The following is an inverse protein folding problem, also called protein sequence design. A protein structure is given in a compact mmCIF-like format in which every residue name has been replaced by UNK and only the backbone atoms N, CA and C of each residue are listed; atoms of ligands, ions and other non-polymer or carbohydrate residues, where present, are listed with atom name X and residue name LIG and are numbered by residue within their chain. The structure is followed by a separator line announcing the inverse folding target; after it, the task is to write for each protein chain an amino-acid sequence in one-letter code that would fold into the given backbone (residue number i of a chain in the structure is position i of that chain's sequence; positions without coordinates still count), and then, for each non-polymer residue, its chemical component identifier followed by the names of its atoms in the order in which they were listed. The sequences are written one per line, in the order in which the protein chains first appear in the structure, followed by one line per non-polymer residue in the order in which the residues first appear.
data_IF_525856078100
#
_entry.id   IF_525856078100
#
_cell.length_a   1.000
_cell.length_b   1.000
_cell.length_c   1.000
_cell.angle_alpha   90.00
_cell.angle_beta   90.00
_cell.angle_gamma   90.00
#
_symmetry.space_group_name_H-M   'P 1'
#
loop_
_entity.id
_entity.type
_entity.pdbx_description
1 polymer ?
#
# COMPACT_ATOMS: atom_id res chain seq x y z
N UNK A 1 6.11 18.16 11.64
CA UNK A 1 6.29 16.65 11.61
C UNK A 1 5.71 16.79 10.44
N UNK A 2 5.90 15.90 9.07
CA UNK A 2 5.50 15.52 8.12
C UNK A 2 4.06 14.69 8.08
N UNK A 3 3.29 15.81 8.22
CA UNK A 3 1.61 15.13 8.49
C UNK A 3 1.35 14.78 6.51
N UNK A 4 1.92 15.16 5.59
CA UNK A 4 1.91 14.42 4.32
C UNK A 4 2.58 13.38 3.78
N UNK A 5 3.11 12.61 4.44
CA UNK A 5 3.99 11.23 4.46
C UNK A 5 3.07 10.05 5.15
N UNK A 6 3.31 9.05 4.61
CA UNK A 6 2.88 7.70 5.49
C UNK A 6 3.52 6.57 4.97
N UNK A 7 4.36 6.35 5.84
CA UNK A 7 5.44 5.38 5.00
C UNK A 7 5.48 3.75 5.78
N UNK A 8 4.14 3.56 6.58
CA UNK A 8 4.28 2.37 7.05
C UNK A 8 2.50 2.24 7.22
N UNK A 9 2.32 1.01 6.04
CA UNK A 9 1.12 1.15 5.47
C UNK A 9 1.47 -0.30 5.55
N UNK A 10 0.40 -0.97 5.85
CA UNK A 10 -0.46 -2.55 5.68
C UNK A 10 -1.53 -3.03 4.82
N UNK A 11 -1.55 -3.51 3.79
CA UNK A 11 -2.57 -4.51 3.51
C UNK A 11 -3.37 -5.08 3.33
N UNK A 12 -4.27 -5.74 2.95
CA UNK A 12 -5.26 -7.25 3.35
C UNK A 12 -4.58 -8.12 2.87
N UNK A 13 -3.29 -7.97 1.83
CA UNK A 13 -2.58 -9.45 1.63
C UNK A 13 -2.14 -10.58 2.24
N UNK A 14 -1.81 -10.14 3.69
CA UNK A 14 -1.45 -10.36 4.48
C UNK A 14 -1.76 -10.90 5.83
N UNK A 15 -3.48 -10.63 6.17
CA UNK A 15 -4.27 -10.71 6.89
C UNK A 15 -3.56 -9.79 8.04
N UNK A 16 -2.87 -8.69 8.36
CA UNK A 16 -2.02 -7.84 8.98
C UNK A 16 -3.28 -6.64 9.22
N UNK A 17 -4.13 -6.08 8.24
CA UNK A 17 -4.89 -5.46 7.98
C UNK A 17 -6.25 -5.76 7.76
N UNK A 18 -6.97 -4.82 7.54
CA UNK A 18 -8.50 -4.90 7.59
C UNK A 18 -8.69 -5.21 6.31
N UNK A 19 -10.06 -6.13 6.00
CA UNK A 19 -10.14 -7.07 5.11
C UNK A 19 -10.46 -5.59 3.50
N UNK A 20 -11.03 -4.37 4.06
CA UNK A 20 -11.16 -3.38 3.27
C UNK A 20 -10.41 -2.75 2.49
N UNK A 21 -8.47 -2.87 3.07
CA UNK A 21 -7.60 -2.21 3.18
C UNK A 21 -6.77 -2.54 1.63
N UNK A 22 -7.91 -2.62 0.76
CA UNK A 22 -6.92 -3.06 -1.11
C UNK A 22 -6.10 -2.08 -1.10
N UNK A 23 -5.15 -2.39 -1.90
CA UNK A 23 -4.00 -1.08 -2.49
C UNK A 23 -4.89 -0.27 -3.14
N UNK A 24 -6.00 -0.08 -4.34
CA UNK A 24 -7.02 1.07 -4.58
C UNK A 24 -7.29 1.73 -3.76
N UNK A 25 -7.77 0.68 -2.77
CA UNK A 25 -8.82 1.81 -1.58
C UNK A 25 -7.87 2.57 -0.68
N UNK A 26 -6.74 2.10 -0.37
CA UNK A 26 -5.41 2.65 0.02
C UNK A 26 -4.80 3.82 -0.60
N UNK A 27 -4.82 3.86 -1.75
CA UNK A 27 -4.59 5.00 -2.81
C UNK A 27 -5.60 6.11 -2.74
N UNK A 28 -6.23 5.67 -3.30
CA UNK A 28 -8.04 7.07 -3.13
C UNK A 28 -8.41 7.32 -1.45
N UNK A 29 -7.49 6.43 -0.84
CA UNK A 29 -7.66 7.33 0.36
C UNK A 29 -6.86 7.81 1.00
N UNK A 30 -6.12 7.69 0.26
CA UNK A 30 -4.13 8.46 0.76
C UNK A 30 -4.44 9.92 -0.14
N UNK A 31 -5.13 9.37 -1.29
CA UNK A 31 -5.02 11.00 -2.08
C UNK A 31 -6.25 11.63 -1.30
N UNK A 32 -7.47 11.33 -1.15
CA UNK A 32 -8.06 11.92 -0.14
C UNK A 32 -8.47 12.92 1.00
N UNK A 33 -6.71 12.20 1.91
CA UNK A 33 -5.96 12.93 3.00
C UNK A 33 -5.12 13.99 2.46
N UNK A 34 -5.29 14.18 1.16
CA UNK A 34 -3.90 14.46 0.76
C UNK A 34 -2.44 14.26 1.15
N UNK A 35 -2.28 13.01 0.88
CA UNK A 35 -0.76 12.45 1.24
C UNK A 35 -0.11 12.77 -0.07
N UNK A 36 1.12 13.24 -0.04
CA UNK A 36 2.29 13.32 -0.99
C UNK A 36 2.85 11.84 -1.50
N UNK A 37 3.16 11.23 -0.41
CA UNK A 37 3.90 10.35 -0.36
C UNK A 37 3.50 8.82 0.30
N UNK A 38 3.49 7.56 -0.33
CA UNK A 38 3.41 6.49 0.57
C UNK A 38 4.44 5.10 0.57
N UNK A 39 4.10 4.23 1.45
CA UNK A 39 4.99 2.98 1.75
C UNK A 39 4.05 1.89 1.97
N UNK A 40 3.69 1.08 0.87
CA UNK A 40 3.28 -0.37 1.73
C UNK A 40 4.36 -1.14 2.14
N UNK A 41 4.57 -1.46 3.37
CA UNK A 41 5.63 -2.73 3.83
C UNK A 41 4.78 -3.40 5.07
N UNK A 42 3.80 -4.56 4.09
CA UNK A 42 3.19 -5.48 4.15
C UNK A 42 4.78 -6.54 4.67
N UNK A 43 3.94 -7.27 5.81
CA UNK A 43 4.82 -8.30 6.67
C UNK A 43 5.01 -9.61 5.87
N UNK A 44 6.21 -9.60 4.58
CA UNK A 44 6.63 -10.44 3.44
C UNK A 44 7.54 -10.96 4.00
N UNK A 45 7.72 -11.46 5.14
CA UNK A 45 9.34 -12.50 5.48
C UNK A 45 9.49 -13.71 5.90
N UNK A 46 8.92 -14.13 4.44
CA UNK A 46 8.89 -15.64 4.57
C UNK A 46 8.20 -15.86 2.94
N UNK A 47 8.54 -17.27 2.34
CA UNK A 47 7.97 -17.87 1.53
C UNK A 47 6.35 -18.10 0.87
N UNK A 48 5.87 -18.04 1.96
CA UNK A 48 4.45 -18.31 2.13
C UNK A 48 4.07 -17.08 1.82
N UNK A 49 4.32 -15.83 1.78
CA UNK A 49 3.88 -14.88 0.94
C UNK A 49 4.03 -13.91 -0.18
N UNK A 50 4.64 -15.19 -1.15
CA UNK A 50 5.57 -14.78 -2.57
C UNK A 50 4.14 -14.51 -3.05
N UNK A 51 2.70 -15.29 -3.38
CA UNK A 51 1.81 -14.81 -4.05
C UNK A 51 1.24 -13.55 -3.48
N UNK A 52 0.99 -13.40 -2.59
CA UNK A 52 0.64 -11.89 -1.79
C UNK A 52 1.93 -10.35 -2.29
N UNK A 53 2.88 -10.90 -1.96
CA UNK A 53 4.15 -10.21 -3.00
C UNK A 53 4.20 -10.00 -4.45
N UNK A 54 3.56 -10.94 -5.40
CA UNK A 54 3.34 -10.60 -6.70
C UNK A 54 2.08 -9.86 -6.88
N UNK A 55 1.09 -9.80 -5.82
CA UNK A 55 -0.12 -9.10 -6.07
C UNK A 55 0.18 -7.71 -6.10
N UNK A 56 1.01 -6.93 -4.71
CA UNK A 56 1.15 -5.63 -4.85
C UNK A 56 2.06 -5.30 -5.80
N UNK A 57 3.22 -6.07 -6.24
CA UNK A 57 3.88 -5.94 -7.46
C UNK A 57 3.14 -4.94 -8.74
N UNK A 58 2.11 -5.79 -8.93
CA UNK A 58 1.35 -6.16 -10.38
C UNK A 58 0.16 -4.57 -10.05
N UNK A 59 -0.18 -4.41 -8.58
CA UNK A 59 -0.91 -3.56 -8.61
C UNK A 59 -0.35 -1.97 -8.53
N UNK A 60 0.71 -2.15 -8.11
CA UNK A 60 1.46 -0.91 -8.07
C UNK A 60 1.84 -0.14 -9.17
N UNK A 61 2.20 -0.48 -9.96
CA UNK A 61 2.77 0.00 -11.02
C UNK A 61 1.90 0.44 -12.08
N UNK A 62 0.73 -0.19 -12.12
CA UNK A 62 -0.58 0.27 -12.90
C UNK A 62 -1.35 1.57 -12.35
N UNK A 63 -0.63 2.21 -11.26
CA UNK A 63 -1.23 3.53 -10.64
C UNK A 63 -0.59 4.85 -11.10
N UNK A 64 -1.64 5.93 -11.50
CA UNK A 64 -1.27 6.74 -12.03
C UNK A 64 -1.99 7.85 -11.73
N UNK A 65 -1.39 8.21 -10.63
CA UNK A 65 -1.68 9.39 -9.87
C UNK A 65 -0.84 10.43 -8.90
N UNK A 66 -1.53 11.74 -8.06
CA UNK A 66 -0.56 12.25 -7.48
C UNK A 66 0.37 11.73 -6.08
N UNK A 67 0.29 10.58 -5.88
CA UNK A 67 0.85 9.90 -4.83
C UNK A 67 1.91 9.57 -5.57
N UNK A 68 3.06 9.97 -4.78
CA UNK A 68 4.62 8.96 -4.75
C UNK A 68 4.64 7.68 -3.92
N UNK A 69 4.74 6.68 -4.55
CA UNK A 69 4.51 5.17 -4.33
C UNK A 69 6.17 4.48 -3.84
N UNK A 70 6.46 4.00 -3.01
CA UNK A 70 7.37 2.83 -2.93
C UNK A 70 7.08 1.68 -2.43
#
# INVERSE_FOLDING_TARGET
MRDDLDLHIHTAHVGCADETMSVPALLARCEELGRTQIAITDHLNGPQHLEAQAKIREELPSYEGPLGVT
#
